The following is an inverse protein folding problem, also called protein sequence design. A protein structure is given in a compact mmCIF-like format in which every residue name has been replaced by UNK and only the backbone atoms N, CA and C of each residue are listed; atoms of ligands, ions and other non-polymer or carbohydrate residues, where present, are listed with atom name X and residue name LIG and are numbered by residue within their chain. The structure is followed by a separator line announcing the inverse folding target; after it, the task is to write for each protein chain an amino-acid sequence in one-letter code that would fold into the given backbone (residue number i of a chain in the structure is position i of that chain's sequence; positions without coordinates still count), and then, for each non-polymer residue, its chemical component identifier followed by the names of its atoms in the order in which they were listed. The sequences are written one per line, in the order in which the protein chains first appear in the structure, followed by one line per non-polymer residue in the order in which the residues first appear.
data_IF_981619299033
#
_entry.id   IF_981619299033
#
_cell.length_a   1.000
_cell.length_b   1.000
_cell.length_c   1.000
_cell.angle_alpha   90.00
_cell.angle_beta   90.00
_cell.angle_gamma   90.00
#
_symmetry.space_group_name_H-M   'P 1'
#
loop_
_entity.id
_entity.type
_entity.pdbx_description
1 polymer ?
#
# COMPACT_ATOMS: atom_id res chain seq x y z
N UNK A 1 -10.65 65.75 -59.27
CA UNK A 1 -10.47 64.58 -58.04
C UNK A 1 -10.75 63.72 -58.27
N UNK A 2 -12.06 62.99 -58.61
CA UNK A 2 -12.49 61.62 -58.62
C UNK A 2 -11.06 60.73 -59.42
N UNK A 3 -10.03 61.31 -60.12
CA UNK A 3 -9.29 60.59 -60.92
C UNK A 3 -8.31 60.04 -60.06
N UNK A 4 -7.87 61.13 -58.86
CA UNK A 4 -6.74 61.13 -58.03
C UNK A 4 -7.44 60.47 -57.10
N UNK A 5 -8.10 59.94 -56.63
CA UNK A 5 -8.78 58.98 -55.43
C UNK A 5 -8.54 57.64 -56.22
N UNK A 6 -9.19 57.00 -57.50
CA UNK A 6 -9.28 56.52 -58.01
C UNK A 6 -7.60 55.88 -58.47
N UNK A 7 -6.37 56.40 -58.47
CA UNK A 7 -5.19 56.23 -58.55
C UNK A 7 -4.42 55.78 -57.04
N UNK A 8 -5.25 56.71 -56.27
CA UNK A 8 -4.51 56.32 -54.81
C UNK A 8 -5.34 55.03 -54.21
N UNK A 9 -6.62 54.66 -54.35
CA UNK A 9 -6.84 53.34 -54.21
C UNK A 9 -6.30 52.08 -54.65
N UNK A 10 -6.00 52.01 -55.87
CA UNK A 10 -5.45 51.32 -56.62
C UNK A 10 -3.89 50.88 -56.54
N UNK A 11 -3.16 52.00 -56.24
CA UNK A 11 -1.77 51.91 -55.39
C UNK A 11 -1.82 51.29 -53.68
N UNK A 12 -2.58 51.98 -53.23
CA UNK A 12 -2.72 51.16 -51.82
C UNK A 12 -3.05 49.64 -51.91
N UNK A 13 -3.90 49.46 -52.44
CA UNK A 13 -4.93 48.01 -52.82
C UNK A 13 -3.17 47.27 -53.57
N UNK A 14 -2.65 48.02 -54.31
CA UNK A 14 -1.00 46.62 -54.95
C UNK A 14 0.15 46.62 -53.78
N UNK A 15 0.02 47.96 -53.16
CA UNK A 15 0.98 47.65 -51.98
C UNK A 15 0.58 47.00 -50.71
N UNK A 16 -0.99 46.58 -50.29
CA UNK A 16 -1.41 46.24 -49.59
C UNK A 16 -1.60 44.50 -50.08
N UNK A 17 -1.15 44.00 -51.01
CA UNK A 17 -1.61 42.65 -51.81
C UNK A 17 0.04 42.47 -51.91
N UNK A 18 0.84 43.28 -51.93
CA UNK A 18 2.00 42.83 -52.08
C UNK A 18 2.60 42.53 -50.47
N UNK A 19 2.08 43.68 -49.92
CA UNK A 19 2.50 43.05 -48.16
C UNK A 19 1.67 41.77 -47.79
N UNK A 20 0.83 41.60 -48.10
CA UNK A 20 -0.09 40.72 -47.67
C UNK A 20 0.68 39.15 -48.23
N UNK A 21 1.29 39.60 -49.81
CA UNK A 21 1.99 38.08 -50.33
C UNK A 21 3.66 37.75 -49.57
N UNK A 22 4.40 38.83 -49.38
CA UNK A 22 5.86 38.90 -48.80
C UNK A 22 5.28 38.59 -46.70
N UNK A 23 4.38 39.17 -46.42
CA UNK A 23 3.85 39.12 -44.83
C UNK A 23 3.60 37.63 -44.40
N UNK A 24 2.84 37.53 -45.05
CA UNK A 24 1.96 35.91 -44.35
C UNK A 24 2.62 35.08 -44.91
N UNK A 25 3.07 34.82 -45.49
CA UNK A 25 3.89 32.90 -45.47
C UNK A 25 4.94 33.37 -44.25
N UNK A 26 5.50 34.65 -43.92
CA UNK A 26 6.32 34.17 -42.68
C UNK A 26 5.72 34.25 -41.16
N UNK A 27 4.43 34.45 -41.43
CA UNK A 27 3.34 34.54 -40.30
C UNK A 27 2.97 32.85 -40.32
N UNK A 28 3.07 32.58 -40.98
CA UNK A 28 2.45 30.85 -41.34
C UNK A 28 3.65 30.62 -41.01
N UNK A 29 4.97 30.60 -41.29
CA UNK A 29 6.34 30.04 -40.55
C UNK A 29 6.29 30.21 -39.07
N UNK A 30 6.19 31.09 -38.84
CA UNK A 30 6.41 31.60 -37.13
C UNK A 30 5.28 31.12 -36.63
N UNK A 31 4.38 31.05 -36.55
CA UNK A 31 3.11 30.21 -36.29
C UNK A 31 3.48 28.97 -36.29
N UNK A 32 3.29 27.82 -37.20
CA UNK A 32 3.90 26.59 -37.48
C UNK A 32 5.21 26.64 -36.22
N UNK A 33 6.47 27.22 -36.60
CA UNK A 33 7.46 26.84 -35.59
C UNK A 33 7.27 27.02 -33.81
N UNK A 34 6.07 28.34 -33.52
CA UNK A 34 5.89 28.03 -32.46
C UNK A 34 4.58 27.08 -32.13
N UNK A 35 4.01 26.90 -32.79
CA UNK A 35 2.91 25.75 -32.44
C UNK A 35 3.57 24.09 -32.04
N UNK A 36 5.00 23.81 -32.75
CA UNK A 36 5.62 22.71 -32.97
C UNK A 36 6.28 22.57 -31.71
N UNK A 37 6.83 24.21 -31.18
CA UNK A 37 7.59 24.18 -29.93
C UNK A 37 6.71 23.61 -28.95
N UNK A 38 5.51 24.67 -28.97
CA UNK A 38 4.50 24.08 -28.01
C UNK A 38 4.43 22.54 -28.04
N UNK A 39 3.98 22.02 -29.00
CA UNK A 39 3.53 20.41 -28.95
C UNK A 39 4.44 20.09 -28.39
N UNK A 40 5.63 19.96 -28.17
CA UNK A 40 6.82 18.84 -28.23
C UNK A 40 7.12 19.67 -27.01
N UNK A 41 7.07 20.84 -26.48
CA UNK A 41 7.65 21.01 -24.91
C UNK A 41 6.82 20.07 -23.95
N UNK A 42 5.27 20.34 -24.26
CA UNK A 42 4.13 20.09 -23.50
C UNK A 42 3.98 18.11 -23.77
N UNK A 43 4.90 17.83 -24.90
CA UNK A 43 4.70 16.15 -24.74
C UNK A 43 6.02 15.58 -23.54
N UNK A 44 7.19 16.45 -24.03
CA UNK A 44 8.43 16.47 -23.04
C UNK A 44 8.00 16.30 -21.54
N UNK A 45 6.98 17.54 -21.23
CA UNK A 45 6.91 18.03 -20.06
C UNK A 45 5.59 16.87 -19.26
N UNK A 46 4.77 16.13 -20.29
CA UNK A 46 4.03 14.93 -20.17
C UNK A 46 4.68 13.73 -19.78
N UNK A 47 6.05 13.38 -20.56
CA UNK A 47 6.43 12.33 -20.31
C UNK A 47 7.29 12.27 -19.15
N UNK A 48 8.00 13.16 -18.81
CA UNK A 48 8.72 13.26 -17.63
C UNK A 48 7.82 13.20 -16.81
N UNK A 49 6.35 13.67 -16.35
CA UNK A 49 5.75 13.25 -15.38
C UNK A 49 5.08 12.09 -14.88
N UNK A 50 5.11 11.45 -16.34
CA UNK A 50 4.97 10.05 -16.21
C UNK A 50 5.95 9.02 -15.77
N UNK A 51 7.49 9.74 -16.21
CA UNK A 51 8.72 8.73 -15.77
C UNK A 51 9.18 9.16 -14.15
N UNK A 52 8.60 9.99 -13.70
CA UNK A 52 9.00 10.52 -12.17
C UNK A 52 7.73 9.78 -11.53
N UNK A 53 6.74 9.75 -11.89
CA UNK A 53 5.34 8.73 -11.28
C UNK A 53 5.72 7.03 -11.10
N UNK A 54 6.00 6.96 -12.36
CA UNK A 54 6.33 5.41 -12.43
C UNK A 54 7.83 4.70 -11.27
N UNK A 55 8.86 5.93 -11.09
CA UNK A 55 9.70 5.80 -10.19
C UNK A 55 8.88 5.74 -8.94
N UNK A 56 8.70 6.90 -9.04
CA UNK A 56 7.75 6.67 -8.01
C UNK A 56 6.90 5.84 -7.23
N UNK A 57 6.54 5.37 -8.12
CA UNK A 57 5.44 4.04 -7.51
C UNK A 57 6.29 2.59 -7.82
N UNK A 58 7.55 2.59 -8.03
CA UNK A 58 8.62 1.30 -8.06
C UNK A 58 9.82 1.61 -6.99
N UNK A 59 9.48 2.66 -6.66
CA UNK A 59 10.27 2.85 -5.13
C UNK A 59 9.55 2.43 -4.02
N UNK A 60 7.88 3.22 -3.83
CA UNK A 60 7.27 2.52 -3.32
C UNK A 60 7.16 1.28 -3.18
N UNK A 61 6.70 0.17 -4.00
CA UNK A 61 6.66 -0.95 -4.68
C UNK A 61 7.83 -2.15 -3.67
N UNK A 62 8.89 -1.39 -4.02
CA UNK A 62 10.47 -1.89 -3.38
C UNK A 62 10.44 -1.86 -2.03
N UNK A 63 10.23 -0.77 -1.63
CA UNK A 63 10.34 -0.38 -0.16
C UNK A 63 9.21 -1.36 0.57
N UNK A 64 7.74 -1.38 -0.14
CA UNK A 64 7.09 -2.18 0.70
C UNK A 64 7.04 -4.03 0.37
N UNK A 65 8.01 -4.37 -0.38
CA UNK A 65 8.61 -6.03 -0.73
C UNK A 65 9.78 -5.88 0.44
N UNK A 66 10.59 -5.25 0.78
CA UNK A 66 11.33 -5.24 1.55
C UNK A 66 10.87 -5.26 3.06
N UNK A 67 10.29 -4.18 3.38
CA UNK A 67 9.27 -4.76 4.51
C UNK A 67 8.56 -5.83 4.82
N UNK A 68 8.15 -6.51 3.87
CA UNK A 68 6.89 -7.96 3.98
C UNK A 68 8.43 -8.73 4.00
N UNK A 69 9.24 -9.07 3.18
CA UNK A 69 10.83 -9.52 3.54
C UNK A 69 11.19 -9.78 5.10
N UNK A 70 11.77 -8.39 5.20
CA UNK A 70 12.17 -8.42 6.23
C UNK A 70 10.73 -8.88 7.84
N UNK A 71 9.84 -8.84 7.78
CA UNK A 71 8.96 -9.61 8.68
C UNK A 71 8.70 -11.24 8.65
N UNK A 72 8.45 -11.34 7.05
CA UNK A 72 8.75 -13.01 6.78
C UNK A 72 9.91 -13.78 7.63
N UNK A 73 11.22 -12.84 7.55
CA UNK A 73 12.27 -13.21 7.83
C UNK A 73 12.28 -13.47 9.56
N UNK A 74 11.59 -12.51 9.72
CA UNK A 74 11.50 -12.04 11.36
C UNK A 74 11.12 -13.23 11.65
N UNK A 75 9.76 -13.56 11.30
CA UNK A 75 8.56 -14.39 11.79
C UNK A 75 9.28 -16.02 11.43
N UNK A 76 10.32 -16.33 10.01
CA UNK A 76 10.93 -17.62 10.39
C UNK A 76 12.30 -17.50 11.16
N UNK A 77 12.70 -16.51 11.66
CA UNK A 77 13.29 -16.39 12.86
C UNK A 77 12.58 -17.55 14.27
N UNK A 78 11.48 -16.94 14.55
CA UNK A 78 11.15 -16.78 15.98
C UNK A 78 11.04 -18.06 15.77
N UNK A 79 10.23 -19.24 14.63
CA UNK A 79 9.71 -20.10 14.73
C UNK A 79 10.93 -21.38 14.84
N UNK A 80 12.15 -21.06 14.16
CA UNK A 80 13.29 -21.73 14.06
C UNK A 80 14.15 -21.72 15.53
N UNK A 81 13.63 -20.42 16.54
CA UNK A 81 14.21 -20.52 17.82
C UNK A 81 13.95 -21.75 18.93
N UNK A 82 14.61 -22.16 19.07
CA UNK A 82 15.01 -23.64 19.70
C UNK A 82 13.52 -23.91 20.51
N UNK A 83 13.24 -22.94 21.47
CA UNK A 83 12.35 -22.95 22.35
C UNK A 83 10.74 -23.46 21.28
N UNK A 84 10.76 -23.21 20.16
CA UNK A 84 9.25 -23.18 19.40
C UNK A 84 9.19 -24.72 18.88
N UNK A 85 10.62 -25.36 19.18
CA UNK A 85 10.37 -27.16 18.47
C UNK A 85 10.03 -27.76 19.46
N UNK A 86 10.17 -27.47 20.67
CA UNK A 86 10.07 -28.42 22.47
C UNK A 86 8.40 -27.66 22.45
N UNK A 87 7.79 -27.44 22.16
CA UNK A 87 6.38 -26.41 22.01
C UNK A 87 5.98 -27.10 23.63
N UNK A 88 6.75 -26.41 24.26
CA UNK A 88 6.11 -26.91 25.62
C UNK A 88 4.90 -26.05 26.31
N UNK A 89 4.14 -27.93 27.13
CA UNK A 89 2.84 -27.46 27.90
C UNK A 89 3.10 -26.37 28.04
N UNK A 90 1.67 -25.35 27.60
CA UNK A 90 1.57 -24.08 28.19
C UNK A 90 1.76 -24.48 29.75
N UNK A 91 2.90 -23.73 30.49
CA UNK A 91 3.10 -23.62 32.14
C UNK A 91 4.44 -24.22 31.81
N UNK A 92 5.49 -24.10 31.39
CA UNK A 92 6.89 -25.18 31.34
C UNK A 92 7.79 -23.51 31.50
N UNK A 93 8.92 -23.86 31.88
CA UNK A 93 9.81 -22.81 32.54
C UNK A 93 10.08 -22.33 31.03
N UNK A 94 10.00 -23.10 29.77
CA UNK A 94 10.24 -23.08 28.85
C UNK A 94 9.93 -22.11 28.00
N UNK A 95 8.53 -22.47 28.17
CA UNK A 95 7.10 -21.27 27.68
C UNK A 95 6.96 -19.99 27.87
N UNK A 96 7.70 -19.44 29.22
CA UNK A 96 7.86 -18.25 30.10
C UNK A 96 9.36 -17.37 29.40
N UNK A 97 10.43 -18.49 29.58
CA UNK A 97 11.73 -17.66 28.58
C UNK A 97 10.94 -17.26 26.91
N UNK A 98 10.57 -18.46 26.22
CA UNK A 98 9.83 -17.91 25.32
C UNK A 98 9.35 -16.32 24.76
N UNK A 99 7.96 -16.07 26.37
CA UNK A 99 7.41 -14.77 26.36
C UNK A 99 8.40 -13.55 26.80
N UNK A 100 9.77 -13.96 27.25
CA UNK A 100 10.78 -13.12 27.47
C UNK A 100 10.62 -13.04 26.31
N UNK A 101 11.75 -13.79 25.66
CA UNK A 101 12.38 -13.35 24.73
C UNK A 101 11.49 -12.55 23.27
N UNK A 102 10.47 -13.22 23.21
CA UNK A 102 9.20 -12.12 22.36
C UNK A 102 9.42 -10.69 23.18
N UNK A 103 9.08 -10.42 23.99
CA UNK A 103 9.04 -9.55 24.90
C UNK A 103 10.14 -8.44 24.40
N UNK A 104 11.42 -9.19 24.83
CA UNK A 104 12.67 -8.36 24.10
C UNK A 104 12.81 -8.18 22.43
N UNK A 105 11.91 -9.47 21.93
CA UNK A 105 12.02 -8.51 20.38
C UNK A 105 10.87 -7.75 19.90
N UNK A 106 9.86 -7.78 20.65
CA UNK A 106 9.31 -6.79 20.40
C UNK A 106 9.58 -5.04 20.76
N UNK A 107 10.36 -5.13 21.64
CA UNK A 107 10.84 -3.75 22.11
C UNK A 107 11.60 -3.48 21.42
N UNK A 108 12.73 -4.68 20.80
CA UNK A 108 13.68 -4.08 20.09
C UNK A 108 13.13 -3.26 18.47
N UNK A 109 12.14 -4.35 18.02
CA UNK A 109 11.83 -4.40 16.34
C UNK A 109 10.71 -3.23 16.62
N UNK A 110 9.87 -2.51 18.05
CA UNK A 110 9.07 -1.74 17.89
C UNK A 110 7.81 -1.74 16.75
N UNK A 111 7.77 -2.38 15.95
CA UNK A 111 6.82 -2.56 14.37
C UNK A 111 5.75 -3.62 14.66
N UNK A 112 5.47 -4.53 15.76
CA UNK A 112 4.98 -5.47 16.41
C UNK A 112 3.75 -5.14 16.66
N UNK A 113 2.82 -5.03 16.44
CA UNK A 113 1.46 -4.61 17.98
C UNK A 113 1.09 -5.89 18.68
N UNK A 114 1.50 -7.50 17.58
CA UNK A 114 1.63 -8.25 18.80
C UNK A 114 2.26 -9.67 18.22
N UNK A 115 2.60 -10.15 19.02
CA UNK A 115 3.21 -11.67 18.41
C UNK A 115 2.51 -12.78 19.46
N UNK A 116 2.05 -13.66 18.55
CA UNK A 116 0.87 -14.91 19.46
C UNK A 116 1.32 -15.96 18.34
N UNK A 117 1.27 -16.87 19.82
CA UNK A 117 1.55 -18.62 19.63
C UNK A 117 0.11 -19.21 20.06
N UNK A 118 -0.33 -19.74 18.62
CA UNK A 118 -2.10 -20.78 18.67
C UNK A 118 -1.59 -21.77 18.62
N UNK A 119 -2.32 -22.87 18.74
CA UNK A 119 -1.95 -24.44 19.02
C UNK A 119 -3.23 -24.68 17.29
N UNK A 120 -3.28 -25.74 17.26
CA UNK A 120 -3.48 -26.26 16.02
C UNK A 120 -5.12 -26.24 16.27
N UNK A 121 -5.79 -26.08 17.47
CA UNK A 121 -6.99 -25.90 17.51
C UNK A 121 -7.16 -24.28 17.06
N UNK A 122 -6.46 -23.54 17.04
CA UNK A 122 -6.68 -22.41 17.29
C UNK A 122 -6.68 -21.45 18.73
N UNK A 123 -6.40 -21.57 19.89
CA UNK A 123 -6.49 -21.55 21.15
C UNK A 123 -5.14 -20.78 21.39
N UNK A 124 -5.08 -19.45 21.60
CA UNK A 124 -4.07 -18.75 22.25
C UNK A 124 -2.93 -19.44 23.61
N UNK A 125 -1.93 -19.77 22.81
CA UNK A 125 -0.86 -20.00 23.67
C UNK A 125 0.31 -19.55 24.82
N UNK A 126 0.15 -18.40 23.88
CA UNK A 126 1.24 -16.99 24.52
C UNK A 126 0.92 -16.12 23.32
N UNK A 127 0.99 -14.81 24.05
CA UNK A 127 0.89 -13.61 23.20
C UNK A 127 1.41 -12.22 23.96
N UNK A 128 2.36 -11.53 23.29
CA UNK A 128 2.91 -10.34 23.17
C UNK A 128 2.39 -8.91 22.78
N UNK A 129 1.85 -8.56 23.23
CA UNK A 129 1.07 -6.94 22.81
C UNK A 129 2.21 -5.92 23.27
N UNK A 130 2.23 -5.07 22.31
CA UNK A 130 2.88 -3.63 21.88
C UNK A 130 2.06 -2.55 22.18
N UNK A 131 1.64 -1.97 23.75
CA UNK A 131 0.82 -1.43 24.63
C UNK A 131 1.85 0.23 24.28
N UNK A 132 1.35 1.50 23.69
CA UNK A 132 1.91 2.48 24.17
C UNK A 132 3.51 2.43 24.52
N UNK A 133 4.29 2.02 23.61
CA UNK A 133 5.79 2.40 23.62
C UNK A 133 6.47 0.44 24.46
N UNK A 134 5.57 0.10 25.19
CA UNK A 134 5.93 -0.88 26.05
C UNK A 134 5.41 -1.89 25.55
N UNK A 135 6.40 -3.51 25.53
CA UNK A 135 5.65 -4.80 24.95
C UNK A 135 5.11 -5.06 26.38
N UNK A 136 4.43 -6.16 26.66
CA UNK A 136 3.64 -6.49 27.73
C UNK A 136 3.55 -8.15 27.20
N UNK A 137 3.51 -8.53 28.00
CA UNK A 137 2.53 -10.21 28.17
C UNK A 137 1.48 -10.57 28.87
N UNK A 138 0.67 -10.90 27.66
CA UNK A 138 -0.69 -11.05 28.16
C UNK A 138 -0.75 -12.27 29.13
N UNK A 139 -1.81 -12.01 30.12
CA UNK A 139 -2.20 -12.72 31.22
C UNK A 139 -3.07 -14.51 30.71
N UNK A 140 -2.90 -15.44 30.78
CA UNK A 140 -3.40 -16.65 30.52
C UNK A 140 -4.70 -16.26 30.29
N UNK A 141 -5.48 -16.06 31.05
CA UNK A 141 -7.31 -15.85 31.14
C UNK A 141 -7.35 -14.86 30.17
N UNK A 142 -6.59 -14.20 29.68
CA UNK A 142 -6.86 -12.70 28.64
C UNK A 142 -6.44 -13.58 26.98
N UNK A 143 -6.45 -15.23 26.97
CA UNK A 143 -5.57 -15.31 26.12
C UNK A 143 -7.37 -16.03 25.07
N UNK A 144 -7.08 -15.89 24.05
CA UNK A 144 -8.38 -15.80 22.79
C UNK A 144 -8.37 -17.45 22.03
N UNK A 145 -9.57 -17.54 21.67
CA UNK A 145 -9.87 -18.82 21.10
C UNK A 145 -9.84 -17.87 19.65
N UNK A 146 -9.31 -18.37 18.48
CA UNK A 146 -9.10 -17.43 17.07
C UNK A 146 -9.01 -18.98 16.24
N UNK A 147 -9.27 -20.01 16.30
CA UNK A 147 -9.87 -21.03 15.17
C UNK A 147 -11.02 -20.25 14.51
N UNK A 148 -11.98 -19.22 14.35
CA UNK A 148 -13.00 -18.90 13.47
C UNK A 148 -12.33 -17.88 13.02
N UNK A 149 -11.28 -17.30 12.82
CA UNK A 149 -10.61 -16.23 12.34
C UNK A 149 -9.61 -16.93 11.04
N UNK A 150 -10.14 -15.99 9.72
CA UNK A 150 -9.51 -16.40 8.78
C UNK A 150 -8.14 -16.62 8.40
N UNK A 151 -7.55 -15.35 8.93
CA UNK A 151 -5.85 -15.66 9.16
C UNK A 151 -5.17 -16.91 10.15
N UNK A 152 -5.73 -17.51 10.57
CA UNK A 152 -5.79 -18.77 11.50
C UNK A 152 -5.80 -19.92 10.29
N UNK A 153 -6.86 -19.94 10.43
CA UNK A 153 -7.41 -20.86 8.99
C UNK A 153 -6.36 -21.33 7.69
N UNK A 154 -6.28 -20.11 7.40
CA UNK A 154 -5.19 -20.07 5.88
C UNK A 154 -4.21 -20.08 6.25
N UNK A 155 -3.38 -19.42 7.54
CA UNK A 155 -2.05 -19.95 7.73
C UNK A 155 -1.86 -21.41 7.93
N UNK A 156 -2.98 -22.08 8.91
CA UNK A 156 -2.48 -23.42 8.92
C UNK A 156 -2.43 -24.39 7.87
N UNK A 157 -3.02 -23.94 6.69
CA UNK A 157 -2.94 -25.12 5.64
C UNK A 157 -1.87 -24.88 4.76
N UNK A 158 -0.92 -23.85 4.93
CA UNK A 158 0.36 -23.78 4.38
C UNK A 158 1.47 -25.02 5.31
N UNK A 159 2.58 -25.34 4.13
CA UNK A 159 3.57 -25.94 4.71
C UNK A 159 4.51 -25.13 5.62
N UNK A 160 5.34 -26.38 5.57
CA UNK A 160 6.74 -25.93 6.51
C UNK A 160 7.43 -24.59 5.82
N UNK A 161 8.06 -23.64 6.46
CA UNK A 161 8.62 -22.69 5.51
C UNK A 161 7.49 -21.84 4.28
N UNK A 162 6.24 -21.70 4.78
CA UNK A 162 5.87 -21.15 3.69
C UNK A 162 4.62 -19.63 4.52
N UNK A 163 4.54 -18.59 4.03
CA UNK A 163 3.98 -17.27 4.91
C UNK A 163 2.51 -17.25 4.41
N UNK A 164 1.32 -17.16 5.13
CA UNK A 164 0.32 -16.32 5.40
C UNK A 164 0.67 -14.70 5.61
N UNK A 165 0.19 -13.95 4.26
CA UNK A 165 0.00 -12.49 4.60
C UNK A 165 -1.56 -11.89 4.25
N UNK A 166 -1.94 -11.59 5.29
CA UNK A 166 -3.49 -10.80 4.88
C UNK A 166 -3.35 -9.68 4.36
N UNK A 167 -4.52 -9.04 3.67
CA UNK A 167 -4.75 -7.78 3.66
C UNK A 167 -4.61 -6.99 4.59
N UNK A 168 -3.81 -5.32 4.08
CA UNK A 168 -3.87 -4.36 4.77
C UNK A 168 -5.73 -4.25 5.34
N UNK A 169 -6.21 -4.77 6.79
CA UNK A 169 -7.64 -4.07 7.13
C UNK A 169 -6.97 -3.77 8.43
N UNK A 170 -8.21 -2.62 8.97
CA UNK A 170 -8.36 -2.23 10.78
C UNK A 170 -8.10 -3.24 11.06
N UNK A 171 -7.75 -3.23 12.73
CA UNK A 171 -7.77 -3.82 13.78
C UNK A 171 -9.13 -3.94 14.47
N UNK A 172 -9.31 -5.18 14.89
CA UNK A 172 -10.70 -5.29 15.13
C UNK A 172 -10.51 -5.98 16.68
N UNK A 173 -11.11 -5.42 17.88
CA UNK A 173 -10.62 -5.65 18.90
C UNK A 173 -12.29 -5.94 19.60
N UNK A 174 -12.68 -6.61 19.82
CA UNK A 174 -13.97 -7.25 20.68
C UNK A 174 -14.86 -7.17 19.97
N UNK A 175 -14.88 -7.46 18.41
CA UNK A 175 -15.84 -7.53 17.40
C UNK A 175 -15.89 -5.60 16.89
N UNK A 176 -15.33 -5.03 17.89
CA UNK A 176 -15.48 -3.72 16.90
C UNK A 176 -14.05 -2.96 16.16
N UNK A 177 -14.20 -2.28 15.47
CA UNK A 177 -13.16 -1.46 14.82
C UNK A 177 -12.52 -0.75 15.88
N UNK A 178 -10.81 -1.09 16.07
CA UNK A 178 -10.51 -0.25 17.34
C UNK A 178 -9.86 1.22 17.26
N UNK A 179 -10.47 2.06 17.91
CA UNK A 179 -10.47 3.67 17.74
C UNK A 179 -9.15 4.20 18.74
N UNK A 180 -8.07 4.92 18.45
CA UNK A 180 -7.96 5.61 17.14
C UNK A 180 -7.58 4.22 16.22
N UNK A 181 -7.66 4.34 14.77
CA UNK A 181 -7.65 3.09 14.30
C UNK A 181 -6.75 2.92 13.83
N UNK A 182 -6.32 1.55 13.64
CA UNK A 182 -4.88 0.74 13.83
C UNK A 182 -4.67 -0.14 12.51
N UNK A 183 -4.04 0.56 10.73
CA UNK A 183 -3.71 -0.52 9.69
C UNK A 183 -3.24 -1.54 10.84
N UNK A 184 -3.91 -2.93 10.43
CA UNK A 184 -2.90 -4.29 10.32
C UNK A 184 -2.61 -5.22 9.07
N UNK A 185 -1.17 -5.90 9.17
CA UNK A 185 -0.94 -6.65 8.30
C UNK A 185 -0.72 -7.62 8.90
N UNK A 186 -1.03 -9.19 8.66
CA UNK A 186 -1.00 -10.28 9.66
C UNK A 186 -0.56 -11.30 9.15
N UNK A 187 0.95 -11.33 9.35
CA UNK A 187 2.02 -12.36 8.97
C UNK A 187 2.10 -13.45 9.98
N UNK A 188 1.75 -14.75 9.42
CA UNK A 188 1.76 -16.11 10.34
C UNK A 188 2.10 -17.35 9.39
N UNK A 189 3.02 -17.98 9.97
CA UNK A 189 3.10 -19.67 9.35
C UNK A 189 3.43 -20.92 10.15
N UNK A 190 2.82 -22.18 9.52
CA UNK A 190 2.75 -23.03 10.30
C UNK A 190 3.56 -23.60 10.93
N UNK A 191 4.05 -24.01 12.45
CA UNK A 191 5.22 -24.06 13.36
C UNK A 191 5.13 -26.04 13.36
N UNK A 192 6.08 -26.62 13.03
CA UNK A 192 5.91 -27.87 13.00
C UNK A 192 7.09 -28.73 14.33
N UNK A 193 6.85 -29.45 14.87
CA UNK A 193 7.87 -30.09 15.89
C UNK A 193 8.91 -30.95 15.05
N UNK A 194 9.55 -31.74 15.62
CA UNK A 194 10.48 -32.54 15.39
C UNK A 194 10.12 -33.71 14.51
N UNK A 195 8.74 -34.24 14.78
CA UNK A 195 8.28 -35.20 14.02
C UNK A 195 7.49 -35.00 12.55
N UNK A 196 7.80 -33.59 12.32
CA UNK A 196 7.21 -33.16 10.85
C UNK A 196 5.21 -33.00 11.17
N UNK A 197 4.96 -32.91 12.35
CA UNK A 197 3.35 -32.71 12.88
C UNK A 197 3.34 -30.95 13.69
N UNK A 198 2.18 -30.72 12.20
CA UNK A 198 1.68 -29.53 12.53
C UNK A 198 1.01 -29.25 14.27
N UNK A 199 1.93 -28.26 14.65
CA UNK A 199 1.63 -28.07 16.17
C UNK A 199 0.77 -26.40 16.38
N UNK A 200 0.57 -25.81 15.20
CA UNK A 200 -0.04 -24.29 15.45
C UNK A 200 0.31 -23.80 14.55
N UNK A 201 0.36 -22.02 14.71
CA UNK A 201 0.45 -20.85 13.63
C UNK A 201 1.23 -19.93 14.91
N UNK A 202 2.32 -19.40 14.50
CA UNK A 202 3.07 -18.23 14.94
C UNK A 202 2.34 -16.93 14.34
N UNK A 203 1.83 -15.98 14.84
CA UNK A 203 1.37 -15.27 13.90
C UNK A 203 1.89 -13.30 14.68
N UNK A 204 2.48 -12.68 13.38
CA UNK A 204 3.04 -10.97 13.65
C UNK A 204 1.84 -10.56 12.95
N UNK A 205 1.44 -9.81 13.70
CA UNK A 205 0.43 -8.34 13.62
C UNK A 205 1.51 -7.25 13.32
N UNK A 206 1.58 -7.12 11.84
CA UNK A 206 2.16 -5.89 12.00
C UNK A 206 1.86 -4.30 11.78
N UNK A 207 2.47 -3.53 11.87
CA UNK A 207 1.75 -1.94 12.00
C UNK A 207 1.61 -1.70 10.56
N UNK A 208 0.50 -1.58 9.98
CA UNK A 208 0.12 -1.16 8.48
C UNK A 208 0.39 0.38 8.26
N UNK A 209 0.17 1.20 9.40
CA UNK A 209 0.96 2.56 9.30
C UNK A 209 2.15 2.79 8.88
N UNK A 210 3.26 1.97 8.93
CA UNK A 210 4.59 1.90 8.66
C UNK A 210 4.37 1.77 7.17
N UNK A 211 3.65 0.72 6.59
CA UNK A 211 3.11 0.69 4.74
C UNK A 211 2.85 1.87 4.32
N UNK A 212 2.03 2.57 4.83
CA UNK A 212 1.14 4.04 4.81
C UNK A 212 2.11 4.77 4.41
N UNK A 213 3.13 5.42 5.48
CA UNK A 213 4.33 6.02 5.94
C UNK A 213 5.35 5.61 4.39
N UNK A 214 5.38 4.61 4.36
CA UNK A 214 6.30 4.35 3.16
C UNK A 214 6.11 5.16 1.65
N UNK A 215 4.72 4.34 1.73
CA UNK A 215 4.19 4.75 0.46
C UNK A 215 3.86 6.37 -0.09
N UNK A 216 3.56 6.97 1.14
CA UNK A 216 3.35 8.49 1.32
C UNK A 216 4.94 9.16 0.93
N UNK A 217 5.95 8.66 2.00
CA UNK A 217 7.54 9.27 1.48
C UNK A 217 7.99 8.56 0.22
N UNK A 218 7.27 7.42 -0.53
CA UNK A 218 7.85 7.42 -2.04
C UNK A 218 7.50 8.31 -3.00
N UNK A 219 5.85 8.67 -2.66
CA UNK A 219 5.21 9.27 -3.52
C UNK A 219 5.69 11.03 -3.67
N UNK A 220 6.60 11.10 -2.40
CA UNK A 220 6.65 12.35 -2.39
C UNK A 220 6.02 14.29 -2.77
N UNK A 221 6.15 14.91 -3.74
CA UNK A 221 4.94 15.89 -3.93
C UNK A 221 3.83 15.47 -4.99
N UNK A 222 4.24 14.26 -5.08
CA UNK A 222 2.58 13.38 -5.88
C UNK A 222 1.72 12.44 -5.51
N UNK A 223 2.49 12.61 -3.59
CA UNK A 223 1.40 12.09 -2.61
C UNK A 223 -0.09 12.42 -2.68
N UNK A 224 0.17 13.80 -2.68
CA UNK A 224 -1.94 14.02 -2.77
C UNK A 224 -2.45 14.03 -4.15
N UNK A 225 -1.89 12.75 -5.28
CA UNK A 225 -2.13 12.52 -6.28
C UNK A 225 -2.50 11.08 -6.53
N UNK A 226 -1.48 10.34 -5.74
CA UNK A 226 -1.11 8.82 -5.84
C UNK A 226 -2.49 8.38 -4.74
N UNK A 227 -2.93 7.23 -5.03
CA UNK A 227 -4.07 6.32 -4.27
C UNK A 227 -3.82 5.39 -3.88
N UNK A 228 -3.95 4.20 -3.10
CA UNK A 228 -3.60 2.86 -2.75
C UNK A 228 -4.67 2.66 -2.32
N UNK A 229 -5.46 1.85 -3.54
CA UNK A 229 -6.31 0.37 -3.56
C UNK A 229 -6.11 -0.95 -2.84
N UNK A 230 -6.98 -1.12 -2.14
CA UNK A 230 -7.25 -2.63 -2.41
C UNK A 230 -7.74 -3.54 -3.87
N UNK A 231 -7.21 -4.92 -3.72
CA UNK A 231 -7.48 -5.32 -4.85
C UNK A 231 -9.12 -5.24 -4.89
N UNK A 232 -10.11 -4.95 -4.15
CA UNK A 232 -11.61 -4.84 -4.66
C UNK A 232 -11.68 -3.06 -4.68
N UNK A 233 -10.62 -2.40 -4.91
CA UNK A 233 -10.98 -0.70 -5.62
C UNK A 233 -11.32 -0.28 -3.93
N UNK A 234 -11.05 -0.56 -2.77
CA UNK A 234 -11.36 0.68 -1.82
C UNK A 234 -10.15 1.43 -1.60
N UNK A 235 -10.01 2.70 -1.20
CA UNK A 235 -8.95 3.13 -0.92
C UNK A 235 -8.74 2.67 0.65
N UNK A 236 -7.37 2.60 0.85
CA UNK A 236 -6.63 2.33 1.45
C UNK A 236 -5.87 3.48 1.96
N UNK A 237 -5.43 4.56 1.29
CA UNK A 237 -4.79 5.85 1.35
C UNK A 237 -5.52 6.56 -0.12
N UNK A 238 -6.03 7.72 0.30
CA UNK A 238 -6.62 8.67 -0.95
C UNK A 238 -6.61 9.84 -0.89
N UNK A 239 -7.24 10.56 -1.17
CA UNK A 239 -7.77 12.09 -1.18
C UNK A 239 -8.30 13.00 -0.33
N UNK A 240 -9.09 11.83 0.04
CA UNK A 240 -10.13 12.37 1.28
C UNK A 240 -10.56 10.81 2.36
N UNK A 241 -9.71 11.75 3.56
CA UNK A 241 -9.39 10.39 4.73
C UNK A 241 -11.29 9.31 5.06
N UNK A 242 -12.08 10.65 4.75
CA UNK A 242 -13.51 9.83 4.90
C UNK A 242 -14.33 8.50 3.94
N UNK A 243 -13.39 8.45 2.74
CA UNK A 243 -13.77 7.48 1.86
C UNK A 243 -12.44 5.89 2.42
N UNK A 244 -11.76 6.26 2.90
CA UNK A 244 -10.40 5.31 3.52
C UNK A 244 -11.60 4.31 4.04
N UNK A 245 -10.76 3.04 3.93
CA UNK A 245 -11.34 1.55 4.67
C UNK A 245 -12.83 1.42 4.58
N UNK A 246 -13.79 1.62 3.43
CA UNK A 246 -15.04 1.28 3.13
C UNK A 246 -15.61 0.46 3.30
N UNK A 247 -14.45 -1.02 2.66
CA UNK A 247 -14.78 -1.88 2.90
C UNK A 247 -14.92 -2.41 4.66
N UNK A 248 -14.27 -2.24 5.37
CA UNK A 248 -14.28 -2.13 7.05
C UNK A 248 -15.90 -1.55 7.35
N UNK A 249 -16.29 -0.61 6.99
CA UNK A 249 -17.35 0.05 7.20
C UNK A 249 -18.54 -0.04 6.63
N UNK A 250 -18.41 -1.14 5.62
CA UNK A 250 -19.42 -1.69 5.00
C UNK A 250 -19.67 -0.64 3.77
N UNK A 251 -19.32 0.56 3.84
CA UNK A 251 -19.87 1.46 2.24
C UNK A 251 -19.53 1.29 1.27
N UNK A 252 -20.30 0.85 0.23
CA UNK A 252 -19.68 0.55 -1.08
C UNK A 252 -19.47 1.23 -1.40
N UNK A 253 -20.33 2.34 -1.60
CA UNK A 253 -20.24 3.90 -2.40
C UNK A 253 -18.60 4.09 -2.10
N UNK A 254 -17.71 4.05 -1.32
CA UNK A 254 -16.57 4.61 -1.05
C UNK A 254 -15.45 3.76 -1.69
N UNK A 255 -15.40 3.48 -3.10
CA UNK A 255 -14.80 2.42 -3.77
C UNK A 255 -14.46 3.25 -5.06
N UNK A 256 -13.09 2.93 -5.52
CA UNK A 256 -13.11 3.21 -7.09
C UNK A 256 -13.66 2.85 -8.28
N UNK A 257 -14.37 1.71 -7.54
CA UNK A 257 -15.21 0.73 -8.55
C UNK A 257 -16.79 1.35 -8.59
N UNK A 258 -17.19 1.84 -8.07
CA UNK A 258 -18.25 2.53 -7.88
C UNK A 258 -18.42 4.33 -7.97
N UNK A 259 -17.05 5.05 -7.68
CA UNK A 259 -17.01 6.47 -8.25
C UNK A 259 -16.67 6.56 -9.35
N UNK A 260 -15.79 5.76 -9.93
CA UNK A 260 -14.96 5.64 -11.37
C UNK A 260 -14.50 4.68 -12.01
N UNK A 261 -15.99 3.87 -12.52
CA UNK A 261 -16.28 2.67 -12.85
C UNK A 261 -15.42 2.46 -14.30
N UNK A 262 -15.44 3.69 -15.14
CA UNK A 262 -14.40 3.46 -15.97
C UNK A 262 -13.20 3.69 -16.21
N UNK A 263 -12.49 4.14 -14.90
CA UNK A 263 -11.36 4.20 -14.74
C UNK A 263 -10.30 2.53 -13.80
N UNK A 264 -11.89 2.24 -13.03
CA UNK A 264 -11.45 0.87 -12.52
C UNK A 264 -11.52 -0.09 -13.06
N UNK A 265 -12.03 -0.17 -14.71
CA UNK A 265 -11.94 -0.96 -15.72
C UNK A 265 -10.90 -0.89 -16.04
N UNK A 266 -9.68 -0.03 -16.70
CA UNK A 266 -8.84 -0.01 -17.36
C UNK A 266 -8.19 -0.15 -16.37
N UNK A 267 -7.85 -0.12 -14.76
CA UNK A 267 -6.96 -1.04 -13.87
C UNK A 267 -6.87 -2.21 -13.92
N UNK A 268 -7.77 -2.69 -13.79
CA UNK A 268 -8.68 -4.20 -13.63
C UNK A 268 -7.52 -5.30 -14.81
N UNK A 269 -8.06 -4.13 -15.92
CA UNK A 269 -7.89 -4.91 -17.47
C UNK A 269 -5.88 -5.01 -17.61
N UNK A 270 -5.66 -3.63 -17.21
CA UNK A 270 -3.77 -3.83 -17.86
C UNK A 270 -3.00 -5.09 -16.57
N UNK A 271 -3.77 -5.32 -15.11
CA UNK A 271 -3.10 -5.94 -14.66
C UNK A 271 -3.45 -7.57 -14.58
N UNK A 272 -3.67 -8.00 -15.88
CA UNK A 272 -3.52 -9.06 -17.02
C UNK A 272 -2.58 -9.15 -18.14
#
# INVERSE_FOLDING_TARGET
VKILEKIGDSWTRHAIVKFQKLFLPVVIVVFTMVLDIYVTSKKAALEAIHSSEQKSISVGVTSIEKILHSVTSDLGFLVKQHTMTKIAPAHSEEAKNLEKDWLAFSLSKGVYDQIRWMDHTGQEKARVNYNKDKPIIIPKQELQDKSKRYYFADALKLNEGEFFISPLDLNIEKGKIEQPIKPMIRIGTPVFDESEQKQGVLLLNYRGERILTVYKESMGDSGSRAWLLNRDGYWLKGANPEMEWGFMYKNRENSMRERYPEAWKKIVSEDR
#
